data_IF_948471785195
#
_entry.id   IF_948471785195
#
_cell.length_a   1.000
_cell.length_b   1.000
_cell.length_c   1.000
_cell.angle_alpha   90.00
_cell.angle_beta   90.00
_cell.angle_gamma   90.00
#
_symmetry.space_group_name_H-M   'P 1'
#
loop_
_entity.id
_entity.type
_entity.pdbx_description
1 polymer ?
#
# COMPACT_ATOMS: atom_id res chain seq x y z
N UNK A 1 13.42 2.26 11.09
CA UNK A 1 11.76 2.54 12.16
C UNK A 1 10.70 1.58 12.05
N UNK A 2 10.49 1.46 13.07
CA UNK A 2 9.46 0.18 12.83
C UNK A 2 8.32 -0.04 13.61
N UNK A 3 8.22 0.96 14.40
CA UNK A 3 6.94 2.41 14.98
C UNK A 3 5.91 2.53 13.82
N UNK A 4 6.20 2.80 12.42
CA UNK A 4 5.45 3.85 11.77
C UNK A 4 4.56 2.95 10.71
N UNK A 5 3.15 3.06 10.44
CA UNK A 5 2.50 2.98 9.72
C UNK A 5 2.62 4.32 8.56
N UNK A 6 1.71 3.51 7.12
CA UNK A 6 1.66 4.14 6.25
C UNK A 6 0.09 4.73 6.70
N UNK A 7 0.35 5.62 5.83
CA UNK A 7 -1.90 6.25 5.98
C UNK A 7 -1.83 5.69 4.43
N UNK A 8 -3.30 5.31 4.76
CA UNK A 8 -4.21 5.08 3.30
C UNK A 8 -4.43 5.93 2.86
N UNK A 9 -4.23 6.02 1.58
CA UNK A 9 -4.89 7.12 -0.12
C UNK A 9 -6.27 6.99 0.43
N UNK A 10 -7.03 5.90 0.38
CA UNK A 10 -8.65 6.30 0.51
C UNK A 10 -8.80 6.70 1.70
N UNK A 11 -9.03 6.73 2.82
CA UNK A 11 -9.17 6.82 3.96
C UNK A 11 -8.70 7.25 5.04
N UNK A 12 -7.06 7.79 4.97
CA UNK A 12 -6.23 9.03 5.62
C UNK A 12 -5.55 7.63 6.47
N UNK A 13 -6.41 6.78 7.12
CA UNK A 13 -6.08 6.16 8.52
C UNK A 13 -4.94 5.26 8.41
N UNK A 14 -4.36 5.28 9.34
CA UNK A 14 -3.33 3.88 9.43
C UNK A 14 -3.70 2.18 8.61
N UNK A 15 -2.44 1.89 7.54
CA UNK A 15 -2.72 0.48 6.94
C UNK A 15 -1.46 -0.05 7.28
N UNK A 16 -1.55 -1.03 6.55
CA UNK A 16 -0.66 -2.46 6.27
C UNK A 16 -0.03 -2.36 4.69
N UNK A 17 0.94 -2.44 4.40
CA UNK A 17 1.65 -2.47 2.91
C UNK A 17 1.12 -3.93 2.66
N UNK A 18 1.07 -4.29 1.51
CA UNK A 18 0.54 -5.13 0.68
C UNK A 18 1.66 -5.47 -0.65
N UNK A 19 1.99 -6.43 -1.13
CA UNK A 19 2.61 -6.59 -2.32
C UNK A 19 1.74 -7.19 -3.67
N UNK A 20 1.43 -6.62 -4.71
CA UNK A 20 1.46 -7.24 -5.59
C UNK A 20 2.05 -7.07 -6.15
N UNK A 21 2.01 -8.25 -7.77
CA UNK A 21 1.94 -8.44 -9.10
C UNK A 21 1.38 -7.77 -9.76
N UNK A 22 1.28 -6.56 -10.93
CA UNK A 22 0.53 -6.57 -11.49
C UNK A 22 0.79 -7.01 -13.26
N UNK A 23 -0.31 -7.19 -13.95
CA UNK A 23 -0.19 -7.93 -15.07
C UNK A 23 1.16 -7.33 -16.07
N UNK A 24 1.74 -6.01 -15.90
CA UNK A 24 3.08 -5.80 -16.76
C UNK A 24 3.83 -6.31 -16.08
N UNK A 25 4.11 -7.44 -15.00
CA UNK A 25 5.15 -7.83 -14.50
C UNK A 25 5.65 -7.15 -13.80
N UNK A 26 5.41 -6.14 -13.16
CA UNK A 26 6.08 -4.44 -12.23
C UNK A 26 5.40 -5.24 -10.64
N UNK A 27 5.83 -5.49 -9.61
CA UNK A 27 5.80 -5.64 -8.22
C UNK A 27 5.34 -3.73 -7.48
N UNK A 28 4.08 -4.05 -7.42
CA UNK A 28 3.69 -2.50 -6.77
C UNK A 28 3.33 -2.73 -5.00
N UNK A 29 3.98 -1.94 -4.27
CA UNK A 29 3.13 -1.60 -2.82
C UNK A 29 1.63 -1.23 -2.50
N UNK A 30 0.81 -1.88 -2.34
CA UNK A 30 -0.67 -1.40 -2.08
C UNK A 30 -1.26 -1.20 -0.63
N UNK A 31 -2.26 -0.29 -0.43
CA UNK A 31 -2.94 -0.78 0.90
C UNK A 31 -3.68 -1.81 1.12
N UNK A 32 -3.47 -2.58 2.49
CA UNK A 32 -3.97 -3.76 2.95
C UNK A 32 -5.56 -3.87 2.82
N UNK A 33 -6.13 -2.68 3.21
CA UNK A 33 -7.38 -2.05 4.08
C UNK A 33 -8.05 -1.03 2.37
N UNK A 34 -7.87 -0.37 1.63
CA UNK A 34 -8.29 0.12 0.94
C UNK A 34 -8.23 -0.69 -0.60
N UNK A 35 -7.09 -1.18 -0.98
CA UNK A 35 -7.14 -1.79 -2.04
C UNK A 35 -6.03 -1.11 -3.52
N UNK A 36 -5.80 0.29 -2.81
CA UNK A 36 -5.25 1.18 -3.41
C UNK A 36 -3.85 0.74 -3.82
N UNK A 37 -2.91 1.86 -4.45
CA UNK A 37 -1.65 1.90 -5.18
C UNK A 37 -1.12 2.60 -4.32
N UNK A 38 0.06 2.11 -3.24
CA UNK A 38 0.94 3.25 -2.40
C UNK A 38 2.01 3.22 -3.37
N UNK A 39 1.89 4.24 -4.18
CA UNK A 39 3.05 4.56 -5.15
C UNK A 39 3.82 5.53 -4.76
N UNK A 40 4.60 6.00 -3.86
CA UNK A 40 5.42 7.19 -4.13
C UNK A 40 6.88 6.84 -3.58
#
# INVERSE_FOLDING_TARGET
>A
VSNVAHVDPGDGRATRVGFKTLEDGRKVRFAKRSGEIIDR
#
